data_IF_894624690153
#
_entry.id   IF_894624690153
#
_cell.length_a   1.000
_cell.length_b   1.000
_cell.length_c   1.000
_cell.angle_alpha   90.00
_cell.angle_beta   90.00
_cell.angle_gamma   90.00
#
_symmetry.space_group_name_H-M   'P 1'
#
loop_
_entity.id
_entity.type
_entity.pdbx_description
1 polymer ?
#
# COMPACT_ATOMS: atom_id res chain seq x y z
N UNK A 1 12.22 16.95 -23.23
CA UNK A 1 10.48 16.50 -23.91
C UNK A 1 9.88 17.84 -22.81
N UNK A 2 9.02 18.25 -23.36
CA UNK A 2 7.83 19.36 -22.87
C UNK A 2 6.57 18.41 -22.27
N UNK A 3 5.93 18.97 -21.63
CA UNK A 3 5.00 18.12 -20.87
C UNK A 3 3.36 19.84 -21.43
N UNK A 4 2.61 19.49 -22.12
CA UNK A 4 1.78 20.31 -22.46
C UNK A 4 0.45 20.30 -22.02
N UNK A 5 -0.05 20.49 -20.54
CA UNK A 5 -1.33 20.28 -20.23
C UNK A 5 -2.71 21.84 -20.44
N UNK A 6 -3.65 21.60 -21.17
CA UNK A 6 -4.29 22.83 -21.81
C UNK A 6 -5.49 22.62 -21.13
N UNK A 7 -5.74 22.13 -19.88
CA UNK A 7 -6.68 21.75 -18.83
C UNK A 7 -6.86 23.03 -17.69
N UNK A 8 -7.88 23.62 -18.19
CA UNK A 8 -8.33 24.88 -17.52
C UNK A 8 -8.10 24.64 -15.97
N UNK A 9 -8.88 23.25 -15.46
CA UNK A 9 -9.10 22.96 -14.17
C UNK A 9 -7.25 22.71 -13.38
N UNK A 10 -6.78 21.65 -14.30
CA UNK A 10 -5.47 21.75 -13.96
C UNK A 10 -4.70 23.11 -13.48
N UNK A 11 -4.80 24.13 -14.42
CA UNK A 11 -4.15 25.22 -14.39
C UNK A 11 -4.40 25.74 -12.76
N UNK A 12 -5.69 25.42 -12.39
CA UNK A 12 -6.53 26.07 -11.31
C UNK A 12 -6.40 25.55 -10.39
N UNK A 13 -6.01 24.22 -9.91
CA UNK A 13 -5.39 23.16 -8.93
C UNK A 13 -3.74 23.97 -8.54
N UNK A 14 -3.09 23.73 -9.91
CA UNK A 14 -1.50 24.06 -9.89
C UNK A 14 -1.80 25.31 -9.07
N UNK A 15 -2.30 26.71 -9.32
CA UNK A 15 -2.43 28.05 -8.87
C UNK A 15 -2.56 28.03 -7.84
N UNK A 16 -3.54 27.15 -7.23
CA UNK A 16 -4.47 27.46 -5.95
C UNK A 16 -3.22 26.84 -5.05
N UNK A 17 -3.01 25.57 -5.01
CA UNK A 17 -1.18 24.69 -4.61
C UNK A 17 -0.36 25.97 -4.39
N UNK A 18 0.08 26.44 -5.19
CA UNK A 18 1.55 26.87 -5.92
C UNK A 18 1.20 28.52 -5.19
N UNK A 19 0.27 29.19 -4.63
CA UNK A 19 -0.49 30.55 -3.54
C UNK A 19 -0.69 30.32 -2.37
N UNK A 20 -0.92 28.58 -1.68
CA UNK A 20 -1.34 28.39 -0.60
C UNK A 20 0.37 27.94 -0.43
N UNK A 21 1.32 27.48 -0.87
CA UNK A 21 2.58 26.95 -0.50
C UNK A 21 4.33 27.61 -0.62
N UNK A 22 3.72 28.96 -1.41
CA UNK A 22 4.72 30.24 -1.96
C UNK A 22 5.74 28.80 -3.26
N UNK A 23 5.34 27.88 -3.31
CA UNK A 23 6.27 27.27 -4.70
C UNK A 23 5.45 27.86 -6.03
N UNK A 24 6.49 27.95 -7.18
CA UNK A 24 6.17 27.54 -8.40
C UNK A 24 4.91 26.41 -8.94
N UNK A 25 4.11 27.00 -10.00
CA UNK A 25 3.36 25.90 -10.56
C UNK A 25 3.77 24.78 -11.30
N UNK A 26 5.24 24.76 -11.50
CA UNK A 26 5.98 23.91 -12.24
C UNK A 26 6.44 22.78 -10.67
N UNK A 27 7.19 23.46 -9.57
CA UNK A 27 7.30 22.37 -8.21
C UNK A 27 6.21 21.67 -8.19
N UNK A 28 5.18 22.50 -8.08
CA UNK A 28 3.74 21.80 -7.63
C UNK A 28 3.20 20.81 -8.58
N UNK A 29 3.37 20.56 -9.85
CA UNK A 29 2.66 19.59 -10.84
C UNK A 29 4.03 18.64 -10.86
N UNK A 30 5.15 18.99 -10.85
CA UNK A 30 6.23 17.88 -10.41
C UNK A 30 6.04 16.80 -9.17
N UNK A 31 5.94 17.88 -7.83
CA UNK A 31 5.57 17.53 -6.64
C UNK A 31 4.39 16.33 -6.50
N UNK A 32 3.56 16.77 -7.45
CA UNK A 32 1.65 16.04 -7.38
C UNK A 32 2.22 14.79 -8.26
N UNK A 33 2.67 14.84 -9.37
CA UNK A 33 3.41 13.97 -9.84
C UNK A 33 4.01 12.72 -9.48
N UNK A 34 4.63 13.05 -8.40
CA UNK A 34 6.32 12.45 -7.85
C UNK A 34 4.79 11.82 -6.54
N UNK A 35 4.36 12.31 -6.29
CA UNK A 35 3.45 11.07 -4.82
C UNK A 35 2.38 10.83 -5.61
N UNK A 36 1.78 10.58 -6.86
CA UNK A 36 1.00 10.00 -7.42
C UNK A 36 1.88 8.57 -7.93
N UNK A 37 3.11 9.03 -8.50
CA UNK A 37 3.81 8.15 -9.15
C UNK A 37 4.07 6.70 -8.02
N UNK A 38 4.56 7.88 -6.66
CA UNK A 38 4.92 6.81 -4.95
C UNK A 38 4.20 6.05 -4.88
N UNK A 39 2.75 6.23 -4.85
CA UNK A 39 1.53 5.68 -4.32
C UNK A 39 1.11 4.74 -5.20
N UNK A 40 1.60 4.80 -6.79
CA UNK A 40 1.41 3.69 -7.70
C UNK A 40 2.52 3.05 -7.02
N UNK A 41 3.67 2.79 -7.46
CA UNK A 41 4.67 2.54 -6.81
C UNK A 41 4.55 1.19 -5.45
N UNK A 42 4.08 2.01 -4.80
CA UNK A 42 3.88 1.72 -2.85
C UNK A 42 2.84 0.28 -3.14
N UNK A 43 1.63 0.79 -3.98
CA UNK A 43 0.53 -0.39 -4.22
C UNK A 43 0.63 -1.58 -5.26
N UNK A 44 2.07 -1.75 -5.60
CA UNK A 44 2.91 -2.73 -7.04
C UNK A 44 3.95 -3.11 -5.66
N UNK A 45 4.62 -2.75 -4.93
CA UNK A 45 5.58 -3.08 -4.28
C UNK A 45 4.78 -4.21 -3.35
N UNK A 46 5.91 -5.80 -3.50
CA UNK A 46 5.18 -6.91 -2.66
C UNK A 46 5.45 -6.44 -0.71
N UNK A 47 5.41 -6.70 0.04
CA UNK A 47 5.21 -6.59 1.08
C UNK A 47 6.59 -6.96 1.59
N UNK A 48 7.51 -6.17 1.92
CA UNK A 48 9.14 -6.20 2.72
C UNK A 48 9.23 -7.55 3.52
N UNK A 49 9.89 -8.33 3.53
CA UNK A 49 10.25 -9.14 4.49
C UNK A 49 9.86 -9.01 5.89
N UNK A 50 10.01 -7.95 6.27
CA UNK A 50 9.96 -6.70 7.38
C UNK A 50 8.76 -7.02 7.83
N UNK A 51 7.90 -6.40 6.89
CA UNK A 51 6.26 -6.27 6.96
C UNK A 51 5.85 -7.51 7.28
N UNK A 52 6.04 -8.65 6.56
CA UNK A 52 5.60 -9.78 6.49
C UNK A 52 6.30 -10.38 8.17
N UNK A 53 7.43 -10.27 8.48
CA UNK A 53 7.54 -11.01 9.84
C UNK A 53 6.73 -9.86 10.87
N UNK A 54 6.62 -8.71 10.42
CA UNK A 54 5.68 -7.92 12.02
C UNK A 54 4.20 -8.72 12.07
N UNK A 55 3.70 -8.62 10.47
CA UNK A 55 2.24 -9.29 10.35
C UNK A 55 2.49 -10.76 11.63
N UNK A 56 3.26 -11.68 10.69
CA UNK A 56 3.43 -13.06 11.96
C UNK A 56 3.59 -12.85 13.40
N UNK A 57 4.18 -11.70 13.81
CA UNK A 57 4.71 -11.53 15.11
C UNK A 57 3.11 -11.17 15.76
N UNK A 58 2.62 -10.09 15.21
CA UNK A 58 1.17 -9.62 15.54
C UNK A 58 -0.13 -11.03 15.61
N UNK A 59 0.47 -11.70 14.52
CA UNK A 59 -0.57 -12.67 14.19
C UNK A 59 -0.38 -14.31 15.84
N UNK A 60 1.06 -14.42 15.67
CA UNK A 60 1.18 -14.99 17.09
C UNK A 60 0.90 -15.17 18.46
N UNK A 61 0.89 -13.31 18.60
CA UNK A 61 0.55 -13.01 19.88
C UNK A 61 -1.16 -13.58 20.20
N UNK A 62 -2.10 -14.07 18.86
CA UNK A 62 -3.02 -14.43 19.65
C UNK A 62 -3.31 -16.06 19.32
N UNK A 63 -1.82 -16.88 18.76
CA UNK A 63 -2.32 -18.06 18.86
C UNK A 63 -1.79 -18.87 20.31
N UNK A 64 -3.32 -18.96 20.68
CA UNK A 64 -3.31 -19.93 21.92
C UNK A 64 -2.82 -21.25 22.03
N UNK A 65 -1.66 -22.07 22.87
CA UNK A 65 -1.03 -23.10 23.05
C UNK A 65 -1.93 -24.18 23.99
N UNK A 66 -1.86 -25.38 23.18
CA UNK A 66 -1.30 -26.25 22.48
C UNK A 66 -2.14 -26.11 21.51
N UNK A 67 -1.11 -26.06 19.93
CA UNK A 67 -1.96 -26.31 19.07
C UNK A 67 -2.92 -27.49 18.66
N UNK A 68 -4.05 -27.06 18.07
CA UNK A 68 -5.18 -28.48 17.53
C UNK A 68 -3.94 -29.12 16.84
N UNK A 69 -4.07 -30.50 16.82
CA UNK A 69 -3.47 -31.16 15.42
C UNK A 69 -4.44 -30.87 14.38
N UNK A 70 -4.41 -30.66 12.94
CA UNK A 70 -4.73 -30.02 12.44
C UNK A 70 -5.61 -31.87 11.73
N UNK A 71 -4.74 -32.73 11.91
CA UNK A 71 -4.42 -34.06 11.66
C UNK A 71 -5.89 -34.46 12.03
N UNK A 72 -6.28 -34.11 13.84
CA UNK A 72 -7.05 -34.87 14.54
C UNK A 72 -7.95 -34.19 14.29
N UNK A 73 -7.90 -33.08 13.98
CA UNK A 73 -9.09 -32.22 13.67
C UNK A 73 -10.13 -32.58 12.67
N UNK A 74 -8.92 -32.75 11.68
CA UNK A 74 -9.59 -32.58 10.10
C UNK A 74 -10.15 -33.88 9.90
N UNK A 75 -9.55 -34.95 10.18
CA UNK A 75 -9.63 -36.33 9.43
C UNK A 75 -9.73 -37.27 10.70
N UNK A 76 -10.39 -38.15 10.18
CA UNK A 76 -10.83 -39.80 10.70
C UNK A 76 -9.57 -40.42 10.72
N UNK A 77 -9.84 -41.84 11.58
CA UNK A 77 -8.94 -42.66 11.71
C UNK A 77 -8.42 -43.51 10.56
N UNK A 78 -9.05 -43.12 9.25
CA UNK A 78 -8.94 -43.64 7.93
C UNK A 78 -8.55 -42.56 7.25
N UNK A 79 -8.37 -41.19 7.55
CA UNK A 79 -7.33 -39.84 6.76
C UNK A 79 -9.04 -39.31 6.17
N UNK A 80 -9.88 -39.82 6.09
CA UNK A 80 -10.87 -39.04 5.41
C UNK A 80 -11.63 -37.89 5.80
N UNK A 81 -12.15 -37.02 5.75
CA UNK A 81 -12.65 -36.23 5.84
C UNK A 81 -13.93 -36.00 6.94
N UNK A 82 -13.82 -35.45 7.78
CA UNK A 82 -14.77 -35.46 8.92
C UNK A 82 -15.97 -34.06 8.41
#
# INVERSE_FOLDING_TARGET
MSLNIKDPEAYRLAQAISRATGENMTRVVIEALRDSLARIEQRKAKASVAELLAIADRAALHVRQPYADHADLLYDEKGLPK
#
